data_IF_367119587745
#
_entry.id   IF_367119587745
#
_cell.length_a   1.000
_cell.length_b   1.000
_cell.length_c   1.000
_cell.angle_alpha   90.00
_cell.angle_beta   90.00
_cell.angle_gamma   90.00
#
_symmetry.space_group_name_H-M   'P 1'
#
loop_
_entity.id
_entity.type
_entity.pdbx_description
1 polymer ?
#
# COMPACT_ATOMS: atom_id res chain seq x y z
N UNK A 1 -1.15 -24.36 -28.70
CA UNK A 1 -2.30 -24.06 -27.52
C UNK A 1 -2.35 -23.26 -26.85
N UNK A 2 -2.85 -22.11 -26.44
CA UNK A 2 -2.49 -20.89 -25.67
C UNK A 2 -3.28 -21.34 -24.21
N UNK A 3 -2.61 -20.80 -23.38
CA UNK A 3 -3.13 -20.90 -22.02
C UNK A 3 -4.21 -20.40 -21.57
N UNK A 4 -5.29 -20.71 -21.07
CA UNK A 4 -6.16 -19.24 -20.56
C UNK A 4 -5.91 -18.35 -20.52
N UNK A 5 -4.94 -17.92 -19.87
CA UNK A 5 -5.02 -16.75 -19.44
C UNK A 5 -4.05 -15.59 -20.84
N UNK A 6 -4.00 -16.30 -21.30
CA UNK A 6 -3.51 -15.60 -22.61
C UNK A 6 -4.65 -15.48 -23.84
N UNK A 7 -5.29 -16.13 -23.56
CA UNK A 7 -6.97 -16.38 -23.90
C UNK A 7 -7.39 -15.47 -23.40
N UNK A 8 -7.64 -15.14 -22.53
CA UNK A 8 -8.72 -13.83 -21.27
C UNK A 8 -7.61 -12.43 -22.00
N UNK A 9 -6.31 -12.27 -21.94
CA UNK A 9 -5.83 -11.02 -22.61
C UNK A 9 -6.52 -10.93 -23.71
N UNK A 10 -6.41 -11.80 -24.18
CA UNK A 10 -6.50 -11.48 -26.03
C UNK A 10 -8.19 -11.15 -26.03
N UNK A 11 -8.82 -11.81 -25.58
CA UNK A 11 -10.74 -11.36 -25.74
C UNK A 11 -10.46 -9.63 -24.63
N UNK A 12 -9.83 -9.66 -23.61
CA UNK A 12 -10.05 -8.18 -23.17
C UNK A 12 -9.31 -7.00 -24.10
N UNK A 13 -8.26 -7.80 -24.80
CA UNK A 13 -7.61 -6.46 -25.83
C UNK A 13 -8.74 -6.25 -26.85
N UNK A 14 -9.67 -7.35 -27.11
CA UNK A 14 -10.80 -7.18 -28.26
C UNK A 14 -11.89 -6.44 -27.90
N UNK A 15 -11.91 -6.30 -26.50
CA UNK A 15 -13.00 -5.74 -25.96
C UNK A 15 -13.02 -3.87 -25.74
N UNK A 16 -11.38 -3.73 -25.23
CA UNK A 16 -11.10 -2.79 -25.27
C UNK A 16 -10.81 -1.95 -26.89
N UNK A 17 -10.61 -2.34 -27.75
CA UNK A 17 -10.42 -1.73 -29.13
C UNK A 17 -11.97 -1.74 -29.69
N UNK A 18 -13.06 -1.87 -29.08
CA UNK A 18 -14.42 -1.85 -29.26
C UNK A 18 -14.44 -0.09 -28.43
N UNK A 19 -14.12 0.29 -27.55
CA UNK A 19 -13.95 1.80 -27.41
C UNK A 19 -14.25 2.59 -28.61
N UNK A 20 -15.62 3.19 -28.48
CA UNK A 20 -16.32 3.89 -29.60
C UNK A 20 -16.31 5.59 -29.31
N UNK A 21 -16.67 5.82 -28.20
CA UNK A 21 -16.97 7.02 -27.42
C UNK A 21 -16.25 7.05 -25.68
N UNK A 22 -15.49 8.26 -26.46
CA UNK A 22 -13.79 8.86 -25.19
C UNK A 22 -14.17 10.67 -25.08
N UNK A 23 -14.14 10.66 -23.71
CA UNK A 23 -14.33 12.08 -23.04
C UNK A 23 -12.88 11.94 -22.48
N UNK A 24 -12.40 13.32 -23.07
CA UNK A 24 -10.97 13.67 -22.20
C UNK A 24 -10.99 14.62 -21.55
N UNK A 25 -10.41 14.49 -20.31
CA UNK A 25 -10.45 16.15 -19.12
C UNK A 25 -8.96 16.31 -19.58
N UNK A 26 -8.97 17.89 -19.92
CA UNK A 26 -8.06 18.39 -20.16
C UNK A 26 -7.22 19.10 -18.66
N UNK A 27 -8.38 19.61 -17.76
CA UNK A 27 -7.90 20.68 -17.12
C UNK A 27 -7.74 19.53 -15.62
N UNK A 28 -6.52 19.80 -15.38
CA UNK A 28 -5.73 19.80 -14.14
C UNK A 28 -6.17 19.90 -12.31
N UNK A 29 -6.65 19.50 -11.72
CA UNK A 29 -7.70 19.81 -10.22
C UNK A 29 -6.90 19.68 -9.42
N UNK A 30 -5.69 19.08 -9.30
CA UNK A 30 -5.33 18.64 -8.41
C UNK A 30 -4.04 19.74 -8.21
N UNK A 31 -3.18 19.98 -8.76
CA UNK A 31 -1.43 20.48 -8.39
C UNK A 31 -2.48 22.16 -8.94
N UNK A 32 -1.94 23.22 -7.95
CA UNK A 32 -2.22 24.23 -7.75
C UNK A 32 -0.70 25.42 -8.73
N UNK A 33 0.13 24.70 -8.35
CA UNK A 33 1.55 25.36 -8.84
C UNK A 33 1.87 24.65 -10.39
N UNK A 34 1.80 25.68 -10.87
CA UNK A 34 2.07 25.98 -12.51
C UNK A 34 3.24 25.42 -12.56
N UNK A 35 4.00 25.81 -12.12
CA UNK A 35 5.82 25.17 -12.42
C UNK A 35 5.37 23.74 -12.15
N UNK A 36 5.37 23.18 -11.13
CA UNK A 36 5.33 21.98 -10.60
C UNK A 36 4.66 20.93 -11.64
N UNK A 37 3.38 21.54 -11.72
CA UNK A 37 2.35 20.90 -13.08
C UNK A 37 2.62 20.36 -14.49
N UNK A 38 3.69 21.85 -14.51
CA UNK A 38 4.21 21.48 -16.29
C UNK A 38 5.34 20.62 -16.10
N UNK A 39 6.28 20.74 -14.58
CA UNK A 39 6.89 19.44 -14.74
C UNK A 39 6.60 18.17 -14.71
N UNK A 40 5.69 17.79 -13.73
CA UNK A 40 4.87 16.51 -13.86
C UNK A 40 3.99 16.20 -15.21
N UNK A 41 3.79 17.32 -16.64
CA UNK A 41 3.51 17.17 -17.57
C UNK A 41 4.52 16.55 -18.31
N UNK A 42 5.67 17.38 -18.62
CA UNK A 42 6.98 16.73 -19.14
C UNK A 42 7.16 15.14 -18.63
N UNK A 43 7.58 15.31 -17.29
CA UNK A 43 7.77 13.25 -16.84
C UNK A 43 6.50 12.85 -17.02
N UNK A 44 5.18 12.76 -17.48
CA UNK A 44 4.03 11.91 -17.63
C UNK A 44 4.62 11.57 -19.63
N UNK A 45 5.58 12.65 -20.23
CA UNK A 45 5.46 12.54 -21.55
C UNK A 45 6.92 12.18 -21.85
N UNK A 46 7.67 11.93 -21.08
CA UNK A 46 9.02 11.28 -20.67
C UNK A 46 10.32 12.99 -21.50
N UNK A 47 9.38 13.62 -21.72
CA UNK A 47 10.56 15.38 -21.86
C UNK A 47 10.87 15.84 -20.87
N UNK A 48 11.14 15.25 -19.51
CA UNK A 48 12.03 15.20 -18.36
C UNK A 48 13.38 16.30 -18.99
N UNK A 49 12.99 17.57 -18.01
CA UNK A 49 14.63 18.66 -18.15
C UNK A 49 15.69 18.22 -17.00
N UNK A 50 17.01 18.78 -17.04
CA UNK A 50 18.11 18.57 -16.02
C UNK A 50 17.08 19.74 -15.13
N UNK A 51 16.70 20.83 -15.09
CA UNK A 51 16.19 21.88 -13.97
C UNK A 51 14.90 20.98 -13.74
N UNK A 52 14.57 20.41 -14.33
CA UNK A 52 12.93 19.28 -13.39
C UNK A 52 13.67 18.67 -12.06
N UNK A 53 15.07 17.97 -12.74
CA UNK A 53 16.17 17.37 -11.70
C UNK A 53 16.43 17.48 -10.60
N UNK A 54 17.01 19.16 -11.25
CA UNK A 54 17.48 19.99 -9.91
C UNK A 54 16.49 20.29 -9.13
N UNK A 55 15.27 20.76 -9.48
CA UNK A 55 13.92 21.33 -8.60
C UNK A 55 13.56 20.17 -8.14
N UNK A 56 13.64 18.59 -8.46
CA UNK A 56 13.04 17.68 -7.38
C UNK A 56 14.60 17.82 -6.71
N UNK A 57 15.87 17.53 -6.90
CA UNK A 57 17.41 17.34 -5.84
C UNK A 57 16.91 18.86 -4.67
N UNK A 58 16.62 19.67 -4.84
CA UNK A 58 16.00 20.56 -3.93
C UNK A 58 15.00 20.41 -2.83
N UNK A 59 14.28 18.97 -2.88
CA UNK A 59 13.78 18.59 -1.91
C UNK A 59 14.01 17.00 -1.03
N UNK A 60 15.08 16.84 -1.43
CA UNK A 60 15.92 15.99 -1.28
C UNK A 60 15.97 16.18 0.32
N UNK A 61 15.97 15.58 1.49
CA UNK A 61 15.88 15.22 2.78
C UNK A 61 17.68 15.96 2.80
N UNK A 62 18.12 16.66 3.87
CA UNK A 62 19.50 17.02 4.67
C UNK A 62 20.03 18.20 3.24
N UNK A 63 19.32 18.48 2.07
CA UNK A 63 19.62 19.76 1.29
C UNK A 63 20.10 21.27 2.09
N UNK A 64 21.18 21.46 1.87
CA UNK A 64 21.45 22.26 2.98
C UNK A 64 20.14 23.98 2.50
N UNK A 65 19.33 24.03 1.44
CA UNK A 65 18.44 24.94 1.52
C UNK A 65 17.21 23.90 1.96
N UNK A 66 17.10 23.21 2.78
CA UNK A 66 15.83 22.47 2.99
C UNK A 66 15.71 22.23 4.73
N UNK A 67 15.21 23.39 5.26
CA UNK A 67 15.61 23.45 6.56
C UNK A 67 14.15 22.99 7.67
N UNK A 68 13.53 21.30 7.54
CA UNK A 68 12.86 21.31 7.51
C UNK A 68 13.10 20.46 8.74
N UNK A 69 12.20 19.91 9.75
CA UNK A 69 12.17 18.97 11.09
C UNK A 69 11.37 17.93 10.39
N UNK A 70 11.46 16.57 10.64
CA UNK A 70 10.56 15.31 10.15
C UNK A 70 9.93 14.84 11.65
N UNK A 71 10.74 15.37 12.99
CA UNK A 71 9.89 15.24 14.03
C UNK A 71 8.45 16.17 14.16
N UNK A 72 8.61 17.01 13.55
CA UNK A 72 7.15 18.46 13.91
C UNK A 72 6.15 18.16 13.18
N UNK A 73 4.77 18.26 12.78
CA UNK A 73 4.00 18.96 13.02
C UNK A 73 4.39 19.76 11.06
N UNK A 74 3.89 19.83 9.64
CA UNK A 74 3.33 18.79 8.89
C UNK A 74 3.97 16.94 9.02
N UNK A 75 5.37 17.37 9.30
CA UNK A 75 6.25 16.00 8.55
C UNK A 75 6.14 14.84 9.23
N UNK A 76 6.17 14.76 10.32
CA UNK A 76 6.08 13.78 11.52
C UNK A 76 4.59 13.03 11.00
N UNK A 77 3.63 13.45 10.21
CA UNK A 77 2.63 12.75 9.62
C UNK A 77 2.05 12.30 8.39
N UNK A 78 3.58 12.51 7.85
CA UNK A 78 3.74 12.64 6.16
C UNK A 78 3.92 10.69 5.98
N UNK A 79 3.12 10.39 5.52
CA UNK A 79 3.37 9.07 4.70
C UNK A 79 4.35 8.91 3.69
N UNK A 80 5.13 7.67 4.10
CA UNK A 80 6.23 7.21 2.80
C UNK A 80 5.85 6.62 1.52
N UNK A 81 5.91 7.07 0.33
CA UNK A 81 5.89 6.54 -0.68
C UNK A 81 7.01 5.34 -0.50
N UNK A 82 6.45 3.81 -0.91
CA UNK A 82 7.57 3.10 -1.31
C UNK A 82 7.25 2.05 -2.99
N UNK A 83 8.05 1.41 -3.17
CA UNK A 83 7.79 0.48 -4.46
C UNK A 83 7.51 -0.90 -3.60
N UNK A 84 7.94 -1.38 -3.01
CA UNK A 84 7.80 -2.40 -2.66
C UNK A 84 6.94 -3.09 -1.50
N UNK A 85 6.06 -4.37 -1.02
CA UNK A 85 5.57 -4.64 -0.06
C UNK A 85 6.28 -4.92 0.92
N UNK A 86 7.55 -5.71 0.74
CA UNK A 86 8.54 -5.84 1.67
C UNK A 86 9.01 -4.70 2.82
N UNK A 87 9.73 -3.29 1.55
CA UNK A 87 10.05 -2.56 2.58
C UNK A 87 8.79 -1.55 3.06
N UNK A 88 7.81 -1.19 2.43
CA UNK A 88 6.58 -0.95 3.63
C UNK A 88 6.81 -1.36 4.99
N UNK A 89 6.25 -2.75 5.07
CA UNK A 89 6.33 -3.49 6.40
C UNK A 89 7.57 -3.23 7.17
N UNK A 90 8.70 -3.20 6.49
CA UNK A 90 9.83 -3.07 7.57
C UNK A 90 9.70 -1.69 7.89
N UNK A 91 9.53 -0.85 7.19
CA UNK A 91 9.29 0.96 7.51
C UNK A 91 8.41 0.56 8.58
N UNK A 92 7.29 0.48 8.26
CA UNK A 92 5.97 0.40 9.43
C UNK A 92 5.99 -0.22 10.59
N UNK A 93 6.64 -1.40 10.83
CA UNK A 93 6.92 -2.26 11.64
C UNK A 93 8.16 -1.25 12.87
N UNK A 94 8.88 -0.73 12.10
CA UNK A 94 10.42 -0.18 12.45
C UNK A 94 9.32 1.38 13.22
N UNK A 95 9.04 1.96 12.61
CA UNK A 95 7.72 3.23 12.88
C UNK A 95 6.88 3.22 14.12
N UNK A 96 6.48 1.92 14.22
CA UNK A 96 5.42 1.51 15.47
C UNK A 96 6.84 1.47 16.79
N UNK A 97 7.89 0.23 16.36
CA UNK A 97 8.56 -0.07 17.28
C UNK A 97 9.28 1.36 18.13
N UNK A 98 9.54 2.52 17.49
CA UNK A 98 10.23 4.13 17.56
C UNK A 98 8.92 4.22 17.95
N UNK A 99 7.65 4.62 17.72
CA UNK A 99 6.48 5.53 18.22
C UNK A 99 6.42 5.34 19.76
N UNK A 100 6.28 3.34 20.03
CA UNK A 100 6.37 3.23 21.16
C UNK A 100 7.55 3.50 21.92
N UNK A 101 8.65 3.31 22.02
CA UNK A 101 9.43 4.16 22.66
C UNK A 101 9.51 5.76 22.97
N UNK A 102 9.09 6.29 21.79
CA UNK A 102 8.63 8.10 21.93
C UNK A 102 7.71 8.13 23.07
N UNK A 103 6.66 7.47 23.14
CA UNK A 103 5.11 7.54 24.22
C UNK A 103 5.58 6.56 25.34
N UNK A 104 6.93 6.47 25.71
CA UNK A 104 7.15 5.38 26.81
C UNK A 104 6.02 3.82 26.95
N UNK A 105 5.65 3.34 26.29
CA UNK A 105 4.67 2.72 25.94
C UNK A 105 5.04 0.97 25.54
N UNK A 106 4.78 -0.24 25.77
CA UNK A 106 4.75 -1.43 25.84
C UNK A 106 4.11 -1.37 24.20
N UNK A 107 4.81 -1.94 23.15
CA UNK A 107 3.43 -2.41 22.12
C UNK A 107 3.50 -3.42 22.05
N UNK A 108 1.66 -3.56 21.42
CA UNK A 108 0.97 -4.63 21.11
C UNK A 108 1.27 -5.14 19.91
N UNK A 109 1.40 -6.45 20.18
CA UNK A 109 0.94 -7.18 18.72
C UNK A 109 0.01 -8.08 18.51
N UNK A 110 -0.69 -7.64 17.92
CA UNK A 110 -1.88 -8.79 17.54
C UNK A 110 -1.21 -9.84 16.37
N UNK A 111 -1.25 -11.47 16.94
CA UNK A 111 -1.02 -12.00 15.92
C UNK A 111 -2.01 -13.17 15.63
N UNK A 112 -2.33 -13.22 14.05
CA UNK A 112 -3.11 -13.91 13.56
C UNK A 112 -3.27 -15.11 13.92
N UNK A 113 -4.51 -15.53 13.37
CA UNK A 113 -5.20 -17.27 13.96
C UNK A 113 -4.90 -17.53 12.59
N UNK A 114 -4.23 -19.07 12.39
CA UNK A 114 -4.23 -19.89 11.21
C UNK A 114 -4.90 -21.14 11.41
N UNK A 115 -5.78 -22.01 10.55
CA UNK A 115 -6.29 -22.76 10.84
C UNK A 115 -6.11 -23.39 9.35
N UNK A 116 -6.10 -24.94 9.60
CA UNK A 116 -5.98 -26.45 8.35
C UNK A 116 -6.83 -26.78 8.55
N UNK A 117 -8.05 -27.37 7.21
CA UNK A 117 -9.11 -27.85 7.23
C UNK A 117 -9.74 -28.03 8.96
N UNK A 118 -10.17 -26.54 9.20
CA UNK A 118 -10.73 -26.40 10.60
C UNK A 118 -9.78 -26.73 12.19
N UNK A 119 -8.77 -27.09 12.15
CA UNK A 119 -8.01 -27.24 13.02
C UNK A 119 -6.56 -25.90 13.23
N UNK A 120 -6.60 -25.67 14.34
CA UNK A 120 -5.22 -24.74 14.69
C UNK A 120 -4.03 -25.49 13.70
N UNK A 121 -3.16 -24.28 13.44
CA UNK A 121 -1.65 -25.24 13.36
C UNK A 121 -0.90 -25.34 14.53
N UNK A 122 -0.54 -26.09 14.75
CA UNK A 122 0.76 -26.65 15.90
C UNK A 122 1.77 -26.72 15.83
N UNK A 123 2.30 -27.34 14.32
CA UNK A 123 3.12 -26.92 13.97
C UNK A 123 4.12 -25.47 14.16
N UNK A 124 4.99 -25.62 15.22
CA UNK A 124 5.82 -24.44 15.51
C UNK A 124 6.34 -23.70 14.19
N UNK A 125 7.12 -24.71 13.15
CA UNK A 125 7.95 -24.02 11.65
C UNK A 125 6.80 -23.70 10.49
N UNK A 126 5.89 -24.67 10.62
CA UNK A 126 5.13 -23.95 9.59
C UNK A 126 3.87 -23.11 10.40
N UNK A 127 3.83 -22.48 11.72
CA UNK A 127 3.06 -21.24 12.37
C UNK A 127 4.05 -20.49 12.03
N UNK A 128 5.14 -20.50 12.16
CA UNK A 128 6.07 -19.35 11.87
C UNK A 128 6.00 -19.00 10.35
N UNK A 129 6.53 -19.40 9.53
CA UNK A 129 6.61 -19.46 7.92
C UNK A 129 5.25 -18.88 7.19
N UNK A 130 4.29 -19.02 8.09
CA UNK A 130 2.89 -18.43 7.94
C UNK A 130 2.81 -16.89 8.39
N UNK A 131 2.92 -16.59 9.39
CA UNK A 131 2.66 -15.32 10.18
C UNK A 131 3.83 -14.60 9.57
N UNK A 132 5.10 -14.76 8.87
CA UNK A 132 6.23 -14.35 8.63
C UNK A 132 5.86 -13.71 7.05
N UNK A 133 4.79 -14.62 6.32
CA UNK A 133 4.36 -14.04 4.90
C UNK A 133 3.88 -12.87 4.43
N UNK A 134 4.05 -12.25 3.55
CA UNK A 134 3.92 -10.70 3.50
C UNK A 134 2.38 -11.14 3.21
N UNK A 135 1.89 -9.79 3.55
CA UNK A 135 0.54 -9.21 3.61
C UNK A 135 -0.14 -9.58 1.91
N UNK A 136 0.36 -9.27 1.00
CA UNK A 136 -0.18 -9.35 -0.17
C UNK A 136 -0.15 -11.24 -0.89
N UNK A 137 0.70 -11.77 0.19
CA UNK A 137 -0.03 -13.43 -0.51
C UNK A 137 -0.94 -14.18 0.40
N UNK A 138 -1.59 -13.33 1.78
CA UNK A 138 -2.32 -13.32 2.71
C UNK A 138 -3.69 -12.81 2.43
N UNK A 139 -4.13 -12.11 1.60
CA UNK A 139 -5.59 -11.65 1.18
C UNK A 139 -5.44 -9.98 1.57
N UNK A 140 -4.66 -9.51 2.19
CA UNK A 140 -3.76 -8.45 2.52
C UNK A 140 -4.11 -8.41 4.68
N UNK A 141 -4.36 -9.51 4.66
CA UNK A 141 -4.14 -9.86 6.60
C UNK A 141 -2.92 -10.05 6.86
N UNK A 142 -2.18 -9.29 8.10
CA UNK A 142 -0.82 -9.62 8.21
C UNK A 142 -0.79 -11.00 9.05
N UNK A 143 0.22 -11.11 9.06
CA UNK A 143 0.11 -12.21 10.17
C UNK A 143 1.03 -11.41 11.48
N UNK A 144 1.61 -10.55 11.63
CA UNK A 144 1.97 -9.74 13.13
C UNK A 144 1.67 -8.31 12.86
N UNK A 145 0.61 -7.76 13.65
CA UNK A 145 -0.36 -6.44 13.05
C UNK A 145 0.55 -5.91 14.84
N UNK A 146 1.77 -4.81 14.74
CA UNK A 146 2.15 -4.57 15.43
C UNK A 146 1.15 -3.22 15.97
N UNK A 147 0.91 -3.03 16.83
CA UNK A 147 -0.02 -1.33 17.25
C UNK A 147 0.73 -0.68 18.39
N UNK A 148 0.25 0.93 18.16
CA UNK A 148 0.57 1.85 19.28
C UNK A 148 -0.59 2.86 19.19
N UNK A 149 -1.53 3.04 20.41
CA UNK A 149 -2.23 4.53 20.67
C UNK A 149 -1.83 5.25 19.81
N UNK A 150 -2.23 5.93 18.54
CA UNK A 150 -2.14 7.11 17.67
C UNK A 150 -1.48 6.51 16.54
N UNK A 151 -1.19 5.75 16.14
CA UNK A 151 -0.72 5.32 15.28
C UNK A 151 -1.58 5.34 14.46
N UNK A 152 -1.22 6.15 12.66
CA UNK A 152 -2.16 5.71 11.66
C UNK A 152 -1.94 4.76 11.20
N UNK A 153 -2.94 3.90 10.51
CA UNK A 153 -3.71 2.43 10.08
C UNK A 153 -4.03 2.55 8.67
N UNK A 154 -4.55 1.54 8.10
CA UNK A 154 -5.22 1.53 6.63
C UNK A 154 -6.30 0.37 6.61
N UNK A 155 -7.64 0.81 6.43
CA UNK A 155 -8.25 -0.55 6.13
C UNK A 155 -8.22 -1.54 4.97
N UNK A 156 -7.83 -2.66 4.92
CA UNK A 156 -7.62 -3.67 4.21
C UNK A 156 -8.37 -4.21 3.71
N UNK A 157 -9.65 -3.96 3.78
CA UNK A 157 -11.02 -4.83 3.22
C UNK A 157 -12.15 -3.42 3.06
N UNK A 158 -13.65 -3.83 2.42
CA UNK A 158 -14.36 -2.66 2.18
C UNK A 158 -15.23 -3.46 3.51
N UNK A 159 -15.65 -2.26 4.23
CA UNK A 159 -16.37 -2.49 5.70
C UNK A 159 -18.25 -2.06 5.27
N UNK A 160 -18.03 -0.71 5.02
CA UNK A 160 -19.09 -0.05 4.63
C UNK A 160 -18.70 1.22 3.70
N UNK A 161 -18.55 0.85 2.58
CA UNK A 161 -18.67 1.71 1.28
C UNK A 161 -19.23 3.33 1.46
N UNK A 162 -20.69 2.92 1.88
CA UNK A 162 -21.46 4.47 1.71
C UNK A 162 -20.73 4.97 2.77
N UNK A 163 -20.35 4.86 4.07
CA UNK A 163 -19.67 5.55 4.96
C UNK A 163 -18.51 5.78 5.04
N UNK A 164 -18.19 5.65 3.94
CA UNK A 164 -16.55 5.87 3.62
C UNK A 164 -15.47 4.64 4.55
N UNK A 165 -16.08 3.92 4.61
CA UNK A 165 -15.20 2.53 5.29
C UNK A 165 -14.71 1.72 4.11
N UNK A 166 -13.54 1.98 3.48
CA UNK A 166 -13.38 1.10 1.97
C UNK A 166 -11.85 0.95 2.30
N UNK A 167 -11.39 -0.27 1.43
CA UNK A 167 -10.25 -0.91 1.67
C UNK A 167 -9.06 0.55 0.63
N UNK A 168 -7.94 0.78 1.72
CA UNK A 168 -7.23 1.89 1.40
C UNK A 168 -7.71 3.03 3.10
N UNK A 169 -8.81 3.34 2.77
CA UNK A 169 -9.40 4.28 4.26
C UNK A 169 -8.00 4.62 5.18
N UNK A 170 -7.87 5.77 5.35
CA UNK A 170 -7.04 6.02 6.52
C UNK A 170 -7.62 6.08 7.57
N UNK A 171 -7.34 5.27 8.76
CA UNK A 171 -7.41 5.73 10.10
C UNK A 171 -6.34 5.86 10.86
N UNK A 172 -7.05 5.91 12.35
CA UNK A 172 -6.11 6.70 13.66
C UNK A 172 -6.73 5.29 14.50
N UNK A 173 -5.36 4.43 14.92
CA UNK A 173 -5.53 3.54 15.73
C UNK A 173 -5.55 3.98 17.07
N UNK A 174 -6.60 3.63 17.96
CA UNK A 174 -6.84 4.25 19.70
C UNK A 174 -6.76 3.05 20.42
N UNK A 175 -7.22 1.82 20.30
CA UNK A 175 -7.26 1.13 21.10
C UNK A 175 -7.39 -0.46 20.90
N UNK A 176 -6.88 -1.49 21.35
CA UNK A 176 -7.05 -2.92 21.00
C UNK A 176 -8.19 -3.35 22.38
N UNK A 177 -9.39 -3.89 21.90
CA UNK A 177 -10.07 -4.45 22.87
C UNK A 177 -9.68 -6.41 22.61
N UNK A 178 -9.62 -7.18 24.06
CA UNK A 178 -9.18 -8.54 24.45
C UNK A 178 -9.25 -8.91 25.26
N UNK A 179 -9.56 -10.17 25.83
CA UNK A 179 -9.93 -10.55 26.77
C UNK A 179 -8.74 -10.92 27.92
N UNK A 180 -7.88 -11.75 27.05
CA UNK A 180 -6.10 -12.60 28.09
C UNK A 180 -5.57 -11.88 27.30
N UNK A 181 -4.15 -11.53 27.65
CA UNK A 181 -2.46 -11.60 27.17
C UNK A 181 -2.29 -13.19 27.02
N UNK A 182 -1.77 -13.66 26.07
CA UNK A 182 -1.12 -14.89 26.63
C UNK A 182 0.36 -14.68 26.40
N UNK A 183 1.15 -14.96 27.35
CA UNK A 183 2.42 -14.97 27.70
C UNK A 183 3.58 -15.89 26.90
N UNK A 184 3.12 -16.66 25.97
CA UNK A 184 3.98 -17.68 25.29
C UNK A 184 4.81 -16.92 24.62
N UNK A 185 5.87 -16.42 24.70
CA UNK A 185 6.38 -14.93 23.60
C UNK A 185 7.62 -16.02 23.08
N UNK A 186 7.92 -16.79 23.48
CA UNK A 186 9.51 -17.66 22.86
C UNK A 186 9.28 -17.65 21.30
N UNK A 187 8.08 -17.78 20.36
CA UNK A 187 8.08 -18.39 19.31
C UNK A 187 7.59 -17.13 18.73
N UNK A 188 7.82 -15.79 19.25
CA UNK A 188 7.63 -14.21 18.56
C UNK A 188 8.52 -13.61 18.88
N UNK A 189 9.46 -13.61 20.26
CA UNK A 189 10.13 -12.93 20.32
C UNK A 189 11.63 -12.50 20.10
N UNK A 190 11.64 -13.25 18.62
CA UNK A 190 13.34 -12.81 17.80
C UNK A 190 12.54 -12.13 16.48
N UNK A 191 11.66 -11.50 16.78
CA UNK A 191 11.14 -10.48 15.27
C UNK A 191 10.59 -9.04 15.99
N UNK A 192 10.69 -8.91 17.27
CA UNK A 192 10.13 -7.93 18.41
C UNK A 192 10.69 -7.63 19.65
N UNK A 193 10.56 -5.91 20.28
CA UNK A 193 11.88 -6.41 21.39
C UNK A 193 11.24 -7.41 22.68
N UNK A 194 11.65 -7.30 23.29
CA UNK A 194 11.54 -8.19 24.51
C UNK A 194 10.64 -7.58 25.35
N UNK A 195 10.19 -6.07 25.50
CA UNK A 195 9.00 -5.75 25.97
C UNK A 195 7.93 -5.80 24.83
N UNK A 196 7.72 -6.46 24.57
CA UNK A 196 6.35 -6.62 23.33
C UNK A 196 5.16 -7.40 24.22
N UNK A 197 4.14 -6.87 24.28
CA UNK A 197 2.60 -7.70 24.58
C UNK A 197 2.12 -8.08 23.44
N UNK A 198 1.64 -9.78 22.86
CA UNK A 198 0.95 -10.77 22.20
C UNK A 198 0.00 -10.85 22.46
N UNK A 199 -1.00 -10.41 21.37
CA UNK A 199 -2.40 -10.62 21.55
C UNK A 199 -2.67 -11.65 20.38
N UNK A 200 -3.26 -12.92 20.91
CA UNK A 200 -3.73 -14.09 19.79
C UNK A 200 -5.04 -13.84 20.03
N UNK A 201 -5.93 -13.40 20.44
CA UNK A 201 -7.25 -13.43 20.77
C UNK A 201 -7.81 -11.94 21.03
N UNK A 202 -8.00 -11.22 19.80
CA UNK A 202 -8.70 -9.70 19.79
C UNK A 202 -10.20 -10.02 19.92
N UNK A 203 -10.62 -8.89 19.95
CA UNK A 203 -12.60 -9.02 20.14
C UNK A 203 -12.79 -8.08 18.81
N UNK A 204 -11.77 -6.55 18.93
CA UNK A 204 -11.95 -5.65 17.74
C UNK A 204 -11.14 -4.86 18.01
N UNK A 205 -10.63 -3.96 17.45
CA UNK A 205 -9.94 -2.60 17.57
C UNK A 205 -10.64 -1.36 17.69
N UNK A 206 -10.60 -0.33 17.93
CA UNK A 206 -11.61 0.61 17.76
C UNK A 206 -10.13 1.81 17.21
N UNK A 207 -10.45 2.07 15.99
CA UNK A 207 -9.84 3.49 15.32
C UNK A 207 -10.63 4.01 14.93
N UNK A 208 -10.04 5.73 15.11
CA UNK A 208 -10.76 6.44 14.55
C UNK A 208 -10.64 7.05 13.07
N UNK A 209 -11.57 7.33 11.91
CA UNK A 209 -11.51 7.64 11.10
C UNK A 209 -12.33 9.19 10.82
N UNK A 210 -11.14 9.57 10.18
CA UNK A 210 -11.65 11.08 10.10
C UNK A 210 -12.67 11.72 8.62
N UNK A 211 -12.38 10.97 7.73
CA UNK A 211 -13.10 10.91 6.48
C UNK A 211 -14.24 9.94 6.62
N UNK A 212 -14.48 9.14 8.01
CA UNK A 212 -16.32 8.48 7.93
C UNK A 212 -17.05 9.43 7.83
N UNK A 213 -18.24 9.50 7.05
CA UNK A 213 -19.42 10.24 7.13
C UNK A 213 -20.31 9.69 8.04
N UNK A 214 -19.88 9.11 8.94
CA UNK A 214 -20.89 8.87 9.94
C UNK A 214 -21.32 10.30 10.86
N UNK A 215 -21.88 10.84 11.32
CA UNK A 215 -22.56 12.50 11.96
C UNK A 215 -22.49 12.41 13.03
N UNK A 216 -22.87 10.91 13.82
CA UNK A 216 -22.98 10.54 14.80
C UNK A 216 -22.41 9.25 16.04
N UNK A 217 -22.36 9.75 17.08
CA UNK A 217 -21.45 8.46 17.92
C UNK A 217 -22.18 7.37 17.78
N UNK A 218 -21.50 6.34 17.44
CA UNK A 218 -22.12 4.80 17.65
C UNK A 218 -21.43 4.33 19.34
N UNK A 219 -22.79 4.35 19.83
CA UNK A 219 -23.63 3.92 21.23
C UNK A 219 -22.49 5.36 22.39
N UNK A 220 -21.63 4.85 23.24
CA UNK A 220 -20.97 5.29 24.26
C UNK A 220 -19.20 5.36 23.72
N UNK A 221 -19.53 5.85 22.47
CA UNK A 221 -17.93 5.81 21.41
C UNK A 221 -18.14 7.17 21.58
N UNK A 222 -17.10 7.64 21.23
CA UNK A 222 -16.15 9.35 20.17
C UNK A 222 -17.18 9.19 18.77
N UNK A 223 -17.04 10.32 18.62
CA UNK A 223 -17.31 10.47 16.90
C UNK A 223 -16.36 9.73 16.25
N UNK A 224 -17.05 9.21 15.13
CA UNK A 224 -15.87 8.85 14.04
C UNK A 224 -15.08 7.74 14.82
N UNK A 225 -14.97 7.00 16.02
CA UNK A 225 -14.37 5.85 15.80
C UNK A 225 -15.47 4.71 16.06
N UNK A 226 -15.04 3.88 15.10
CA UNK A 226 -15.57 2.66 14.92
C UNK A 226 -14.78 1.01 15.45
N UNK A 227 -15.59 0.60 16.07
CA UNK A 227 -14.90 -0.78 15.75
C UNK A 227 -14.80 -2.01 14.64
N UNK A 228 -13.32 -2.14 14.94
CA UNK A 228 -12.89 -2.94 13.89
C UNK A 228 -12.77 -4.57 14.07
N UNK A 229 -13.90 -5.48 13.71
CA UNK A 229 -13.70 -6.83 14.33
C UNK A 229 -12.60 -7.49 12.75
N UNK A 230 -12.55 -8.96 13.57
CA UNK A 230 -12.01 -9.15 12.67
C UNK A 230 -11.71 -9.86 11.51
N UNK A 231 -11.43 -10.34 10.14
CA UNK A 231 -11.70 -10.61 8.96
C UNK A 231 -11.30 -11.83 9.00
N UNK A 232 -11.86 -12.96 8.11
CA UNK A 232 -11.60 -14.49 7.82
C UNK A 232 -11.19 -14.58 6.01
N UNK A 233 -9.83 -14.93 6.15
CA UNK A 233 -9.43 -14.97 4.29
C UNK A 233 -8.96 -16.55 4.14
N UNK A 234 -8.80 -16.67 3.10
CA UNK A 234 -8.47 -18.19 2.66
C UNK A 234 -7.27 -18.00 1.94
N UNK A 235 -6.19 -18.14 1.82
CA UNK A 235 -4.60 -18.53 0.77
C UNK A 235 -4.15 -19.87 1.19
N UNK A 236 -3.93 -19.78 -0.25
CA UNK A 236 -2.70 -21.23 -0.47
C UNK A 236 -0.87 -20.94 -0.03
N UNK A 237 -0.73 -22.31 0.68
CA UNK A 237 0.63 -22.43 1.03
C UNK A 237 1.18 -22.72 0.29
N UNK A 238 2.99 -22.57 -0.45
CA UNK A 238 3.42 -24.44 -0.63
C UNK A 238 4.43 -24.74 0.47
N UNK A 239 3.94 -25.73 0.46
CA UNK A 239 4.97 -26.32 1.64
C UNK A 239 6.27 -26.48 1.52
N UNK A 240 6.80 -26.26 0.35
CA UNK A 240 7.96 -26.77 0.01
C UNK A 240 8.79 -25.18 0.59
N UNK A 241 8.19 -23.91 0.81
CA UNK A 241 8.77 -23.55 1.12
C UNK A 241 9.22 -23.71 2.56
N UNK A 242 9.26 -24.42 3.18
CA UNK A 242 9.26 -24.84 4.59
C UNK A 242 10.77 -26.12 4.60
N UNK A 243 11.15 -26.49 3.20
CA UNK A 243 12.20 -27.18 2.72
C UNK A 243 13.30 -26.54 2.99
N UNK A 244 14.28 -27.26 3.03
CA UNK A 244 15.75 -26.22 2.91
C UNK A 244 16.34 -26.39 1.47
N UNK A 245 17.25 -26.04 1.24
CA UNK A 245 17.73 -26.09 -0.75
C UNK A 245 18.34 -27.43 -0.83
N UNK A 246 18.69 -28.14 0.22
CA UNK A 246 19.00 -29.87 0.05
C UNK A 246 17.72 -30.53 -0.36
N UNK A 247 16.44 -30.63 0.42
CA UNK A 247 15.95 -31.23 0.38
C UNK A 247 14.77 -31.17 -1.01
N UNK A 248 14.89 -29.89 -1.11
CA UNK A 248 13.95 -29.39 -2.84
C UNK A 248 14.09 -30.52 -3.80
N UNK A 249 15.23 -30.47 -3.79
CA UNK A 249 15.47 -31.45 -4.93
C UNK A 249 15.16 -32.86 -5.57
N UNK A 250 14.53 -33.38 -3.91
CA UNK A 250 14.51 -34.53 -3.80
C UNK A 250 12.59 -34.26 -4.00
N UNK A 251 12.08 -33.83 -3.67
CA UNK A 251 10.62 -32.97 -3.43
C UNK A 251 10.11 -32.99 -5.17
N UNK A 252 11.34 -32.32 -5.74
CA UNK A 252 10.60 -32.41 -7.44
C UNK A 252 10.09 -33.40 -8.12
N UNK A 253 10.05 -35.28 -7.32
CA UNK A 253 10.33 -36.25 -8.10
C UNK A 253 9.14 -36.96 -7.88
N UNK A 254 7.90 -36.30 -6.82
CA UNK A 254 6.78 -37.19 -6.32
C UNK A 254 5.34 -36.56 -6.94
N UNK A 255 5.59 -35.63 -7.66
CA UNK A 255 3.94 -35.05 -8.85
C UNK A 255 2.76 -34.95 -7.77
N UNK A 256 2.61 -34.90 -6.39
CA UNK A 256 1.71 -34.34 -5.27
C UNK A 256 2.10 -33.02 -4.91
N UNK A 257 0.52 -32.70 -5.18
CA UNK A 257 0.21 -30.76 -4.71
C UNK A 257 0.74 -30.84 -3.26
N UNK A 258 1.71 -29.47 -3.43
CA UNK A 258 2.16 -29.34 -2.41
C UNK A 258 1.68 -27.51 -1.52
N UNK A 259 0.26 -27.23 -1.85
CA UNK A 259 -0.56 -26.10 -1.58
C UNK A 259 -1.06 -26.57 -0.39
N UNK A 260 -1.36 -26.08 0.69
CA UNK A 260 -2.17 -26.47 1.77
C UNK A 260 -2.92 -25.13 1.78
N UNK A 261 -3.88 -25.14 2.21
CA UNK A 261 -5.48 -23.98 2.11
C UNK A 261 -5.47 -23.73 3.70
N UNK A 262 -4.61 -22.33 3.71
CA UNK A 262 -5.03 -21.82 5.31
C UNK A 262 -6.27 -20.72 5.54
N UNK A 263 -6.75 -21.01 6.13
CA UNK A 263 -7.98 -19.96 6.48
C UNK A 263 -6.99 -19.33 7.96
N UNK A 264 -6.99 -17.82 7.12
CA UNK A 264 -6.38 -16.67 8.41
C UNK A 264 -7.74 -15.82 9.02
N UNK A 265 -8.17 -15.95 10.73
CA UNK A 265 -8.74 -14.61 10.81
C UNK A 265 -7.28 -14.27 11.33
N UNK A 266 -7.69 -12.18 11.17
CA UNK A 266 -6.81 -11.41 11.87
C UNK A 266 -7.68 -10.07 11.71
N UNK A 267 -7.49 -8.93 12.22
CA UNK A 267 -7.73 -7.66 12.07
C UNK A 267 -7.31 -7.06 10.49
N UNK A 268 -8.39 -6.36 10.02
CA UNK A 268 -8.44 -6.05 8.46
C UNK A 268 -7.50 -4.71 8.68
N UNK A 269 -6.99 -4.26 9.27
CA UNK A 269 -5.69 -3.92 9.72
C UNK A 269 -4.09 -3.57 9.03
N UNK A 270 -3.56 -2.21 8.63
CA UNK A 270 -2.22 -2.24 8.71
C UNK A 270 -1.82 -0.79 9.19
N UNK A 271 -0.25 -0.64 9.53
CA UNK A 271 -0.02 0.18 9.67
C UNK A 271 0.20 1.46 8.90
N UNK A 272 0.58 2.50 8.56
CA UNK A 272 0.36 3.31 7.58
C UNK A 272 1.35 4.68 7.75
N UNK A 273 2.54 3.93 8.43
CA UNK A 273 3.56 5.56 8.49
C UNK A 273 4.23 5.32 6.43
N UNK A 274 3.88 4.36 6.22
CA UNK A 274 4.52 4.02 4.70
C UNK A 274 3.17 3.33 3.80
N UNK A 275 3.22 3.53 2.58
CA UNK A 275 2.43 2.65 1.68
C UNK A 275 2.86 2.79 0.40
N UNK A 276 2.60 2.15 -0.55
CA UNK A 276 3.25 1.48 -1.80
C UNK A 276 2.49 2.40 -2.57
N UNK A 277 3.69 2.65 -3.86
CA UNK A 277 3.13 3.84 -5.02
C UNK A 277 1.88 3.92 -5.60
N UNK A 278 1.72 2.51 -6.09
CA UNK A 278 0.60 1.33 -6.19
C UNK A 278 -0.85 1.76 -5.41
N UNK A 279 -0.75 1.82 -4.33
CA UNK A 279 -1.77 1.79 -3.16
C UNK A 279 -2.54 3.63 -2.83
N UNK A 280 -1.23 4.36 -3.54
CA UNK A 280 -1.41 5.94 -3.13
C UNK A 280 -2.06 6.44 -4.54
N UNK A 281 -2.62 5.71 -5.38
CA UNK A 281 -2.80 6.06 -7.06
C UNK A 281 -4.60 6.32 -6.69
N UNK A 282 -4.40 7.58 -7.52
CA UNK A 282 -6.30 7.91 -7.22
C UNK A 282 -6.05 8.74 -5.69
N UNK A 283 -5.10 8.84 -4.92
CA UNK A 283 -4.99 9.67 -3.89
C UNK A 283 -4.47 10.70 -3.86
N UNK A 284 -4.91 12.32 -2.95
CA UNK A 284 -4.44 13.42 -3.20
C UNK A 284 -3.58 13.28 -2.01
N UNK A 285 -2.79 13.62 -1.12
CA UNK A 285 -2.31 13.71 -0.22
C UNK A 285 -1.38 15.18 0.04
N UNK A 286 -1.66 15.24 1.38
CA UNK A 286 -1.40 16.55 1.94
C UNK A 286 0.19 17.25 1.68
N UNK A 287 0.73 16.22 2.73
CA UNK A 287 2.35 15.98 2.67
C UNK A 287 2.83 14.81 2.65
N UNK A 288 3.78 14.18 1.18
CA UNK A 288 4.12 13.13 1.64
C UNK A 288 6.04 13.10 1.11
N UNK A 289 6.79 12.04 1.85
CA UNK A 289 7.49 11.96 1.40
C UNK A 289 8.13 10.63 0.43
N UNK A 290 8.74 10.57 -0.54
CA UNK A 290 8.86 9.51 -1.52
C UNK A 290 10.13 9.42 -1.68
N UNK A 291 11.18 7.97 -1.82
CA UNK A 291 11.79 7.03 -2.44
C UNK A 291 11.86 7.00 -3.74
N UNK A 292 12.56 7.67 -4.48
CA UNK A 292 12.31 8.05 -5.91
C UNK A 292 13.63 6.62 -6.54
N UNK A 293 14.32 5.56 -5.30
CA UNK A 293 15.21 5.12 -6.18
C UNK A 293 14.55 3.76 -6.50
N UNK A 294 14.06 3.87 -7.71
CA UNK A 294 13.19 2.63 -8.18
C UNK A 294 13.52 0.99 -8.06
N UNK A 295 13.22 -0.19 -7.67
CA UNK A 295 14.08 -1.25 -7.19
C UNK A 295 14.35 -1.85 -8.94
N UNK A 296 15.41 -2.41 -8.68
CA UNK A 296 15.69 -3.18 -10.26
C UNK A 296 14.45 -4.26 -10.92
N UNK A 297 14.50 -3.87 -11.97
CA UNK A 297 12.83 -4.36 -13.23
C UNK A 297 12.93 -3.57 -14.28
N UNK A 298 11.69 -3.84 -14.92
CA UNK A 298 11.37 -2.64 -16.04
C UNK A 298 10.90 -1.17 -15.48
N UNK A 299 11.50 -0.55 -15.83
CA UNK A 299 10.72 0.57 -14.83
C UNK A 299 9.41 1.65 -15.79
N UNK A 300 8.64 1.69 -15.56
CA UNK A 300 7.62 2.77 -16.20
C UNK A 300 7.20 4.09 -15.50
N UNK A 301 7.42 4.67 -16.82
CA UNK A 301 6.78 6.63 -16.34
C UNK A 301 6.16 6.45 -14.91
N UNK A 302 4.75 5.48 -15.19
CA UNK A 302 3.71 5.42 -13.85
C UNK A 302 4.93 5.39 -12.66
N UNK A 303 6.26 4.98 -12.36
CA UNK A 303 6.15 4.92 -11.19
C UNK A 303 7.03 5.81 -10.51
N UNK A 304 7.23 6.61 -11.40
CA UNK A 304 7.59 8.18 -11.17
C UNK A 304 6.72 9.10 -10.80
N UNK A 305 6.04 9.07 -11.92
CA UNK A 305 5.07 9.92 -11.93
C UNK A 305 3.82 9.75 -10.91
N UNK A 306 3.49 8.93 -10.78
CA UNK A 306 2.34 8.35 -9.87
C UNK A 306 2.53 8.97 -8.31
N UNK A 307 3.39 8.58 -7.79
CA UNK A 307 3.91 9.26 -6.94
C UNK A 307 4.72 10.57 -6.33
N UNK A 308 4.82 11.25 -7.64
CA UNK A 308 5.18 12.82 -7.55
C UNK A 308 3.39 13.42 -7.72
N UNK A 309 2.87 12.74 -8.44
CA UNK A 309 1.40 13.15 -8.83
C UNK A 309 0.93 13.31 -7.55
N UNK A 310 0.72 13.11 -6.62
CA UNK A 310 -0.17 12.70 -5.37
C UNK A 310 -0.47 13.75 -4.28
N UNK A 311 0.82 14.99 -4.21
CA UNK A 311 0.58 16.17 -3.85
C UNK A 311 -0.02 17.38 -4.51
N UNK A 312 -0.41 18.68 -3.85
CA UNK A 312 -0.66 19.76 -4.94
C UNK A 312 0.46 20.94 -5.21
N UNK A 313 1.18 20.79 -4.60
CA UNK A 313 2.14 22.16 -4.23
C UNK A 313 3.56 21.12 -4.52
N UNK A 314 4.91 21.48 -4.84
CA UNK A 314 6.05 20.95 -4.73
C UNK A 314 6.58 21.05 -3.44
N UNK A 315 6.54 22.05 -2.47
CA UNK A 315 6.66 22.59 -1.20
C UNK A 315 5.96 21.38 -0.21
N UNK A 316 5.03 20.73 -0.53
CA UNK A 316 4.54 19.50 0.03
C UNK A 316 5.55 18.29 0.24
N UNK A 317 6.02 18.06 -1.35
CA UNK A 317 7.02 17.01 -1.25
C UNK A 317 8.34 17.01 -0.62
N UNK A 318 8.67 15.91 0.12
CA UNK A 318 9.67 15.64 0.37
C UNK A 318 10.64 14.26 -0.61
N UNK A 319 12.03 14.25 -0.88
CA UNK A 319 12.37 13.05 -1.33
C UNK A 319 13.25 12.70 -0.41
N UNK A 320 13.32 11.06 -0.14
CA UNK A 320 13.69 10.56 1.08
C UNK A 320 15.23 10.40 1.00
N UNK A 321 15.58 10.32 -0.28
CA UNK A 321 17.55 10.10 -0.16
C UNK A 321 17.96 10.33 -2.02
N UNK A 322 18.98 10.90 -2.43
CA UNK A 322 19.23 11.30 -3.49
C UNK A 322 19.32 9.91 -4.80
N UNK A 323 18.52 10.10 -5.75
CA UNK A 323 18.27 9.48 -6.95
C UNK A 323 19.22 10.64 -8.14
N UNK A 324 19.04 9.20 -9.62
CA UNK A 324 19.61 9.85 -10.94
C UNK A 324 18.69 10.27 -11.50
N UNK A 325 19.32 11.21 -12.72
CA UNK A 325 18.73 11.78 -13.62
C UNK A 325 17.90 10.89 -14.43
N UNK A 326 18.62 9.65 -14.83
CA UNK A 326 17.87 8.82 -15.49
C UNK A 326 16.67 8.03 -14.89
N UNK A 327 16.51 8.14 -13.45
CA UNK A 327 15.01 7.83 -13.01
C UNK A 327 13.50 8.72 -13.49
N UNK A 328 14.06 10.23 -14.08
CA UNK A 328 13.02 10.91 -15.02
C UNK A 328 13.06 10.72 -16.40
N UNK A 329 14.08 10.06 -17.49
CA UNK A 329 14.21 9.81 -18.48
C UNK A 329 13.78 8.66 -18.89
N UNK A 330 12.74 7.95 -17.98
CA UNK A 330 11.96 6.44 -18.65
C UNK A 330 10.84 7.38 -19.60
N UNK A 331 10.75 6.62 -20.59
CA UNK A 331 10.04 7.18 -22.07
C UNK A 331 8.85 6.15 -21.76
N UNK A 332 7.46 6.70 -22.47
CA UNK A 332 6.18 5.92 -22.06
C UNK A 332 6.28 4.86 -23.34
N UNK A 333 5.77 3.45 -23.23
CA UNK A 333 6.28 2.33 -24.47
C UNK A 333 5.27 2.81 -25.28
N UNK A 334 5.84 2.17 -26.84
CA UNK A 334 5.06 2.37 -27.95
C UNK A 334 3.52 1.89 -27.99
N UNK A 335 3.64 0.80 -26.95
CA UNK A 335 2.33 0.28 -26.77
C UNK A 335 1.15 1.34 -26.42
N UNK A 336 1.87 1.70 -25.27
CA UNK A 336 1.16 2.80 -24.65
C UNK A 336 0.87 4.05 -25.25
N UNK A 337 2.06 4.59 -26.01
CA UNK A 337 1.82 5.88 -27.28
C UNK A 337 1.02 5.10 -28.27
N UNK A 338 0.58 4.19 -28.77
CA UNK A 338 -0.28 4.23 -29.62
C UNK A 338 -1.83 4.03 -29.33
N UNK A 339 -1.80 3.80 -27.99
CA UNK A 339 -3.12 3.36 -27.53
C UNK A 339 -3.68 4.90 -27.14
N UNK A 340 -3.11 5.67 -26.42
CA UNK A 340 -2.92 7.09 -25.97
C UNK A 340 -3.36 8.18 -27.65
N UNK A 341 -2.92 7.89 -28.32
CA UNK A 341 -3.09 8.62 -29.86
C UNK A 341 -4.80 7.32 -30.78
N UNK A 342 -4.85 6.76 -30.04
CA UNK A 342 -6.03 5.80 -30.79
C UNK A 342 -7.04 7.06 -29.87
N UNK A 343 -6.82 6.86 -28.20
CA UNK A 343 -8.22 7.43 -27.58
C UNK A 343 -8.20 8.53 -28.24
N UNK A 344 -7.66 9.72 -28.30
CA UNK A 344 -7.40 11.18 -28.66
C UNK A 344 -7.61 11.26 -30.01
N UNK A 345 -7.82 10.22 -31.23
CA UNK A 345 -8.85 10.53 -32.37
C UNK A 345 -10.18 10.04 -31.65
N UNK A 346 -10.70 9.42 -30.86
CA UNK A 346 -12.02 8.52 -30.59
C UNK A 346 -12.36 10.40 -30.20
N UNK A 347 -11.62 10.52 -29.04
CA UNK A 347 -12.26 11.49 -28.36
C UNK A 347 -12.49 13.00 -29.05
N UNK A 348 -11.64 13.50 -30.25
CA UNK A 348 -11.84 14.33 -31.06
C UNK A 348 -13.45 14.06 -31.82
N UNK A 349 -13.23 12.51 -32.63
CA UNK A 349 -14.67 12.05 -33.23
C UNK A 349 -15.97 12.32 -32.29
N UNK A 350 -15.99 11.76 -31.23
CA UNK A 350 -17.06 12.31 -29.97
C UNK A 350 -17.39 13.47 -29.93
N UNK A 351 -16.67 14.36 -29.62
CA UNK A 351 -16.63 15.93 -29.28
C UNK A 351 -17.38 16.52 -30.63
N UNK A 352 -16.84 15.73 -31.39
CA UNK A 352 -17.21 16.44 -33.35
C UNK A 352 -18.87 16.08 -33.07
N UNK A 353 -19.15 14.72 -33.14
CA UNK A 353 -20.89 14.23 -33.17
C UNK A 353 -21.77 15.10 -31.77
N UNK A 354 -20.63 14.71 -30.58
CA UNK A 354 -21.94 15.47 -29.96
C UNK A 354 -21.91 17.33 -29.57
N UNK A 355 -20.74 17.94 -30.19
CA UNK A 355 -20.94 19.43 -30.49
C UNK A 355 -21.74 19.14 -31.15
N UNK A 356 -22.35 19.08 -32.24
CA UNK A 356 -23.13 19.18 -32.96
C UNK A 356 -24.83 18.80 -33.03
N UNK A 357 -24.78 18.57 -31.94
CA UNK A 357 -26.42 17.93 -30.98
C UNK A 357 -26.75 19.47 -30.32
N UNK A 358 -26.02 20.33 -29.68
CA UNK A 358 -26.05 21.78 -29.45
C UNK A 358 -26.53 22.38 -30.22
#
# INVERSE_FOLDING_TARGET
>A
QYNDRQIDIQCAQKVMSQINCVVKLEQQMRTEDVKYLELLNRLRNGQSTREDYQLLCSRIIGSPNLKISLRQNPWNEAPILVFRNTVRTQINNRAVLNKAIELGVTPIVCVAQDYVKGGIIDDPRLRKAILELPDNRTEHLPGYLPLVPGMPVLLTENIATELGLSNGTRGIFRQLVYEECFQDTELYQNNFPEHTNFVLQPKYALVEFPSCKLDYALSKLDQKIIPICLSEQTFQFDAKELLTESTSKAAKLTKRSTKISIKRKALPLVPAYSITTHKSQGQTLGKVIIDLVVPPGPVEIASTYVPLSRVKRLEDLLILRPFKYETLQVQPSAAQLNELNRLDTIAKETLKHYNVIK
#
